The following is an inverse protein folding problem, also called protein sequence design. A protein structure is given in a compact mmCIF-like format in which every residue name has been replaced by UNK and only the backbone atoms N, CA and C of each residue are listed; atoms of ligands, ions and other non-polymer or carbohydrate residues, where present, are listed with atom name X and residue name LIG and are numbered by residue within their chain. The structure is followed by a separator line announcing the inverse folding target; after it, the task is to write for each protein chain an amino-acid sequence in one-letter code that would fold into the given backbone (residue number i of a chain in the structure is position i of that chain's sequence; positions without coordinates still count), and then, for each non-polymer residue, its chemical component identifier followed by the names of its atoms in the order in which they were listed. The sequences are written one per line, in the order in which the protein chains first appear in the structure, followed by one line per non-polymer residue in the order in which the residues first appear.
data_IF_565095837861
#
_entry.id   IF_565095837861
#
_cell.length_a   1.000
_cell.length_b   1.000
_cell.length_c   1.000
_cell.angle_alpha   90.00
_cell.angle_beta   90.00
_cell.angle_gamma   90.00
#
_symmetry.space_group_name_H-M   'P 1'
#
loop_
_entity.id
_entity.type
_entity.pdbx_description
1 polymer ?
#
# COMPACT_ATOMS: atom_id res chain seq x y z
N UNK A 1 -6.33 53.77 -12.56
CA UNK A 1 -6.59 53.52 -14.05
C UNK A 1 -5.37 52.45 -13.98
N UNK A 2 -5.71 50.78 -14.29
CA UNK A 2 -4.65 49.72 -14.23
C UNK A 2 -4.95 49.11 -14.86
N UNK A 3 -4.54 49.33 -15.99
CA UNK A 3 -5.72 48.23 -17.04
C UNK A 3 -4.98 46.71 -16.59
N UNK A 4 -5.97 45.36 -16.40
CA UNK A 4 -5.87 44.07 -16.14
C UNK A 4 -5.88 43.38 -17.67
N UNK A 5 -4.62 43.27 -18.39
CA UNK A 5 -5.21 42.20 -19.80
C UNK A 5 -5.96 40.75 -19.49
N UNK A 6 -6.73 40.64 -19.75
CA UNK A 6 -6.81 39.43 -19.95
C UNK A 6 -6.44 38.12 -21.31
N UNK A 7 -5.65 37.50 -20.51
CA UNK A 7 -5.08 36.22 -21.63
C UNK A 7 -5.63 35.41 -21.96
N UNK A 8 -6.03 35.35 -22.87
CA UNK A 8 -6.96 34.46 -23.31
C UNK A 8 -6.20 33.08 -23.77
N UNK A 9 -6.75 31.93 -22.53
CA UNK A 9 -5.92 30.37 -23.19
C UNK A 9 -6.68 29.96 -24.13
N UNK A 10 -5.74 29.95 -25.55
CA UNK A 10 -6.49 29.37 -26.95
C UNK A 10 -5.97 27.06 -26.39
N UNK A 11 -7.08 26.47 -25.91
CA UNK A 11 -6.79 24.93 -25.92
C UNK A 11 -7.22 24.37 -27.09
N UNK A 12 -6.13 23.53 -28.09
CA UNK A 12 -6.47 23.24 -29.08
C UNK A 12 -6.17 21.34 -28.74
N UNK A 13 -7.21 21.37 -28.58
CA UNK A 13 -7.40 19.63 -28.76
C UNK A 13 -7.65 19.25 -30.41
N UNK A 14 -6.85 18.29 -30.73
CA UNK A 14 -6.50 17.54 -31.91
C UNK A 14 -7.41 16.30 -31.66
N UNK A 15 -8.31 16.21 -32.29
CA UNK A 15 -9.17 14.52 -32.56
C UNK A 15 -8.86 14.02 -33.98
N UNK A 16 -8.32 13.05 -34.13
CA UNK A 16 -7.90 12.05 -35.00
C UNK A 16 -9.48 11.34 -35.32
N UNK A 17 -9.82 11.43 -36.85
CA UNK A 17 -10.64 10.64 -37.62
C UNK A 17 -10.85 9.09 -37.23
N UNK A 18 -9.68 8.62 -36.25
CA UNK A 18 -10.15 6.83 -36.31
C UNK A 18 -9.45 6.71 -35.26
N UNK A 19 -10.41 6.72 -33.63
CA UNK A 19 -10.04 5.56 -32.57
C UNK A 19 -11.31 5.83 -31.87
N UNK A 20 -11.89 4.55 -31.39
CA UNK A 20 -12.82 4.27 -30.45
C UNK A 20 -12.74 4.47 -28.85
N UNK A 21 -13.20 4.82 -27.79
CA UNK A 21 -13.68 4.73 -26.49
C UNK A 21 -12.48 5.91 -25.93
N UNK A 22 -13.23 6.37 -25.00
CA UNK A 22 -13.35 6.46 -23.24
C UNK A 22 -12.51 7.87 -23.28
N UNK A 23 -13.06 9.09 -23.37
CA UNK A 23 -12.55 10.07 -22.66
C UNK A 23 -13.46 11.09 -22.80
N UNK A 24 -14.73 11.49 -22.08
CA UNK A 24 -15.65 13.01 -21.98
C UNK A 24 -15.00 14.04 -20.67
N UNK A 25 -13.80 14.80 -21.00
CA UNK A 25 -14.12 16.03 -20.21
C UNK A 25 -15.16 16.32 -20.55
N UNK A 26 -15.75 16.71 -19.09
CA UNK A 26 -17.05 18.08 -19.08
C UNK A 26 -16.23 19.51 -19.12
N UNK A 27 -16.30 20.29 -20.00
CA UNK A 27 -15.82 21.44 -20.10
C UNK A 27 -17.58 22.80 -19.99
N UNK A 28 -17.21 23.61 -19.36
CA UNK A 28 -18.14 24.40 -18.96
C UNK A 28 -18.36 25.46 -20.04
N UNK A 29 -19.15 25.69 -20.95
CA UNK A 29 -19.23 27.20 -22.12
C UNK A 29 -20.56 27.50 -22.32
N UNK A 30 -20.16 28.97 -22.39
CA UNK A 30 -21.31 29.68 -22.84
C UNK A 30 -21.00 30.17 -24.26
N UNK A 31 -20.38 30.54 -24.79
CA UNK A 31 -20.73 30.74 -26.15
C UNK A 31 -19.30 30.00 -27.00
N UNK A 32 -19.89 29.00 -28.09
CA UNK A 32 -19.26 27.81 -28.51
C UNK A 32 -19.18 28.70 -29.90
N UNK A 33 -17.66 28.74 -30.82
CA UNK A 33 -17.65 29.26 -31.91
C UNK A 33 -17.02 28.15 -32.67
N UNK A 34 -17.78 27.41 -33.40
CA UNK A 34 -17.67 26.04 -34.27
C UNK A 34 -16.93 26.24 -35.41
N UNK A 35 -15.90 26.55 -35.89
CA UNK A 35 -15.25 26.72 -37.37
C UNK A 35 -15.14 25.53 -37.55
N UNK A 36 -14.95 25.04 -38.69
CA UNK A 36 -14.47 24.22 -39.53
C UNK A 36 -13.62 23.98 -40.77
N UNK A 37 -12.39 23.78 -40.44
CA UNK A 37 -11.09 23.93 -41.59
C UNK A 37 -10.71 22.32 -41.49
N UNK A 38 -11.12 22.11 -42.88
CA UNK A 38 -10.67 20.46 -43.85
C UNK A 38 -10.43 19.41 -43.24
N UNK A 39 -10.42 18.94 -41.87
CA UNK A 39 -10.46 18.33 -40.79
C UNK A 39 -10.61 18.31 -39.78
N UNK A 40 -10.34 19.37 -38.84
CA UNK A 40 -10.50 19.43 -37.71
C UNK A 40 -11.55 20.53 -37.40
N UNK A 41 -12.38 20.21 -35.57
CA UNK A 41 -13.29 20.61 -35.13
C UNK A 41 -12.66 21.74 -34.18
N UNK A 42 -12.95 23.48 -34.13
CA UNK A 42 -12.31 24.15 -33.10
C UNK A 42 -13.39 24.63 -32.36
N UNK A 43 -13.16 24.88 -30.83
CA UNK A 43 -13.67 25.29 -29.99
C UNK A 43 -12.97 26.06 -29.04
N UNK A 44 -13.86 27.67 -29.06
CA UNK A 44 -13.29 28.56 -28.58
C UNK A 44 -13.73 28.62 -27.31
N UNK A 45 -13.35 28.74 -25.72
CA UNK A 45 -14.40 28.86 -24.81
C UNK A 45 -14.37 30.05 -23.85
N UNK A 46 -15.01 30.63 -23.42
CA UNK A 46 -14.94 31.76 -22.42
C UNK A 46 -15.97 31.01 -21.25
N UNK A 47 -14.82 31.84 -20.11
CA UNK A 47 -15.42 31.36 -18.20
C UNK A 47 -16.68 31.98 -17.94
N UNK A 48 -17.36 31.35 -17.41
CA UNK A 48 -18.68 32.24 -16.18
C UNK A 48 -20.34 31.39 -16.91
N UNK A 49 -20.33 30.40 -16.89
CA UNK A 49 -21.82 30.15 -17.04
C UNK A 49 -22.42 28.43 -16.36
N UNK A 50 -23.94 28.42 -16.05
CA UNK A 50 -24.63 27.59 -15.56
C UNK A 50 -25.13 26.55 -16.28
N UNK A 51 -24.72 25.06 -16.06
CA UNK A 51 -24.91 24.19 -16.55
C UNK A 51 -26.26 23.96 -17.28
N UNK A 52 -27.63 24.15 -16.73
CA UNK A 52 -28.79 24.21 -17.31
C UNK A 52 -29.02 24.81 -18.81
N UNK A 53 -28.32 26.05 -18.60
CA UNK A 53 -28.00 26.72 -20.02
C UNK A 53 -27.77 25.62 -21.52
N UNK A 54 -26.14 25.12 -20.97
CA UNK A 54 -25.37 23.99 -22.27
C UNK A 54 -26.14 22.90 -22.59
N UNK A 55 -27.72 22.72 -22.14
CA UNK A 55 -28.01 21.63 -22.10
C UNK A 55 -29.31 21.96 -23.36
N UNK A 56 -29.31 23.01 -23.14
CA UNK A 56 -30.65 23.67 -24.06
C UNK A 56 -29.26 23.62 -25.39
N UNK A 57 -28.90 24.87 -25.83
CA UNK A 57 -27.85 24.99 -26.35
C UNK A 57 -27.38 23.68 -27.34
N UNK A 58 -27.07 22.48 -26.73
CA UNK A 58 -27.08 21.22 -27.19
C UNK A 58 -27.93 20.78 -27.81
N UNK A 59 -29.06 20.65 -27.28
CA UNK A 59 -30.56 20.47 -28.51
C UNK A 59 -30.83 21.39 -29.68
N UNK A 60 -30.20 22.62 -29.75
CA UNK A 60 -30.66 23.50 -30.67
C UNK A 60 -29.83 23.05 -31.88
N UNK A 61 -28.57 22.16 -31.96
CA UNK A 61 -26.81 21.90 -32.70
C UNK A 61 -27.51 20.72 -33.66
N UNK A 62 -28.50 20.24 -33.47
CA UNK A 62 -28.70 18.48 -34.28
C UNK A 62 -27.53 17.73 -34.13
N UNK A 63 -26.29 17.95 -32.88
CA UNK A 63 -25.87 17.13 -32.43
C UNK A 63 -26.39 15.60 -31.34
N UNK A 64 -27.63 15.65 -31.77
CA UNK A 64 -28.49 14.82 -31.07
C UNK A 64 -28.55 13.39 -31.81
N UNK A 65 -28.11 13.72 -33.09
CA UNK A 65 -27.83 12.44 -33.72
C UNK A 65 -26.50 11.90 -33.64
N UNK A 66 -25.24 12.68 -33.16
CA UNK A 66 -23.87 11.88 -33.36
C UNK A 66 -23.88 11.59 -31.34
N UNK A 67 -24.10 11.68 -31.08
CA UNK A 67 -24.66 11.22 -29.47
C UNK A 67 -25.67 9.89 -29.47
N UNK A 68 -26.79 9.81 -29.85
CA UNK A 68 -27.65 9.15 -29.99
C UNK A 68 -27.15 7.63 -30.49
N UNK A 69 -25.65 7.39 -31.16
CA UNK A 69 -24.99 6.18 -31.42
C UNK A 69 -23.98 6.19 -30.90
N UNK A 70 -24.13 6.51 -29.95
CA UNK A 70 -22.76 6.00 -29.13
C UNK A 70 -22.94 5.88 -28.05
N UNK A 71 -24.00 6.09 -26.99
CA UNK A 71 -24.34 6.41 -25.83
C UNK A 71 -25.93 6.39 -25.48
N UNK A 72 -26.64 4.90 -24.84
CA UNK A 72 -27.95 5.17 -24.76
C UNK A 72 -28.30 5.97 -23.49
N UNK A 73 -29.18 7.22 -23.64
CA UNK A 73 -29.39 7.67 -22.25
C UNK A 73 -29.93 7.66 -21.01
N UNK A 74 -30.19 6.09 -21.48
CA UNK A 74 -30.63 5.34 -20.37
C UNK A 74 -29.12 4.80 -19.35
N UNK A 75 -28.22 5.26 -20.10
CA UNK A 75 -26.79 4.55 -19.49
C UNK A 75 -25.96 5.68 -18.21
N UNK A 76 -26.17 7.32 -19.11
CA UNK A 76 -25.75 8.51 -18.37
C UNK A 76 -26.84 9.00 -17.09
N UNK A 77 -28.18 8.33 -16.88
CA UNK A 77 -28.99 8.65 -15.41
C UNK A 77 -28.65 7.92 -14.76
N UNK A 78 -28.53 6.08 -15.35
CA UNK A 78 -28.64 5.14 -14.36
C UNK A 78 -27.33 4.93 -13.17
N UNK A 79 -26.78 6.35 -12.58
CA UNK A 79 -25.99 6.54 -11.98
C UNK A 79 -27.54 6.17 -9.96
N UNK A 80 -28.75 6.38 -10.70
CA UNK A 80 -29.79 5.52 -9.69
C UNK A 80 -29.83 4.30 -9.81
N UNK A 81 -29.50 3.23 -8.94
CA UNK A 81 -29.79 1.89 -8.02
C UNK A 81 -28.99 0.94 -8.45
N UNK A 82 -27.92 0.85 -9.23
CA UNK A 82 -27.29 -0.49 -9.87
C UNK A 82 -25.73 -0.19 -9.85
N UNK A 83 -25.02 0.07 -9.35
CA UNK A 83 -23.54 0.39 -9.06
C UNK A 83 -23.22 -0.32 -7.89
N UNK A 84 -21.84 -0.88 -8.17
CA UNK A 84 -21.17 -1.29 -6.48
C UNK A 84 -21.26 -0.61 -5.66
N UNK A 85 -21.34 -1.39 -4.42
CA UNK A 85 -21.87 -0.52 -3.13
C UNK A 85 -20.38 -1.08 -2.62
N UNK A 86 -20.02 -0.31 -0.86
CA UNK A 86 -19.46 -0.86 0.09
C UNK A 86 -19.56 -2.46 0.48
N UNK A 87 -21.27 -2.45 0.64
CA UNK A 87 -21.60 -3.72 1.34
C UNK A 87 -20.93 -4.71 0.46
N UNK A 88 -21.22 -4.99 -1.11
CA UNK A 88 -20.52 -5.75 -1.77
C UNK A 88 -19.02 -6.28 -1.56
N UNK A 89 -18.28 -4.62 -1.76
CA UNK A 89 -16.76 -5.22 -1.36
C UNK A 89 -16.52 -5.42 -0.16
N UNK A 90 -17.15 -5.15 0.87
CA UNK A 90 -17.40 -5.90 2.33
C UNK A 90 -17.72 -7.24 2.42
N UNK A 91 -18.98 -7.72 1.58
CA UNK A 91 -18.93 -9.24 1.16
C UNK A 91 -18.10 -9.75 0.65
N UNK A 92 -17.48 -9.59 -0.70
CA UNK A 92 -15.93 -9.82 -1.06
C UNK A 92 -15.06 -10.54 -0.45
N UNK A 93 -14.71 -9.09 0.48
CA UNK A 93 -13.60 -9.47 1.48
C UNK A 93 -13.69 -10.76 2.14
N UNK A 94 -15.20 -10.41 2.97
CA UNK A 94 -15.02 -11.66 4.40
C UNK A 94 -15.15 -12.74 3.85
N UNK A 95 -15.61 -13.08 2.67
CA UNK A 95 -15.66 -14.18 1.95
C UNK A 95 -14.46 -14.96 1.58
N UNK A 96 -13.26 -14.11 0.54
CA UNK A 96 -12.03 -14.42 0.65
C UNK A 96 -11.14 -14.58 2.22
N UNK A 97 -11.46 -13.65 3.01
CA UNK A 97 -10.65 -14.26 4.20
C UNK A 97 -11.40 -15.59 5.29
N UNK A 98 -12.88 -16.02 5.04
CA UNK A 98 -13.64 -17.29 5.18
C UNK A 98 -12.85 -18.46 4.16
N UNK A 99 -12.84 -18.56 3.36
CA UNK A 99 -12.93 -19.65 2.52
C UNK A 99 -14.36 -20.02 2.02
N UNK A 100 -14.80 -19.62 2.68
CA UNK A 100 -16.36 -20.52 2.51
C UNK A 100 -17.47 -19.15 2.08
N UNK A 101 -18.71 -19.61 1.52
CA UNK A 101 -19.66 -18.58 1.65
C UNK A 101 -20.61 -18.83 2.90
N UNK A 102 -20.95 -20.22 3.64
CA UNK A 102 -21.67 -20.54 4.37
C UNK A 102 -20.86 -19.83 5.41
N UNK A 103 -19.67 -19.62 5.61
CA UNK A 103 -18.96 -19.35 6.51
C UNK A 103 -19.34 -17.70 6.74
N UNK A 104 -18.44 -17.48 5.93
CA UNK A 104 -18.83 -15.62 5.65
C UNK A 104 -20.24 -15.14 5.91
N UNK A 105 -20.97 -15.73 5.42
CA UNK A 105 -22.81 -15.56 5.68
C UNK A 105 -22.75 -15.40 7.43
N UNK A 106 -22.44 -16.79 8.29
CA UNK A 106 -22.87 -16.71 9.27
C UNK A 106 -22.46 -15.23 9.98
N UNK A 107 -20.25 -14.84 9.47
CA UNK A 107 -19.68 -14.31 10.23
C UNK A 107 -20.68 -12.88 10.18
N UNK A 108 -21.08 -12.69 8.77
CA UNK A 108 -22.16 -11.05 8.42
C UNK A 108 -23.49 -11.02 8.99
N UNK A 109 -23.81 -12.15 9.74
CA UNK A 109 -25.22 -12.57 9.98
C UNK A 109 -26.20 -12.36 8.85
N UNK A 110 -26.16 -12.70 7.82
CA UNK A 110 -26.98 -12.81 6.52
C UNK A 110 -27.06 -14.32 6.28
N UNK A 111 -28.16 -14.31 5.38
CA UNK A 111 -28.57 -15.78 4.87
C UNK A 111 -27.34 -15.95 3.91
N UNK A 112 -26.88 -17.49 3.37
CA UNK A 112 -26.31 -17.85 2.43
C UNK A 112 -26.54 -17.14 1.56
N UNK A 113 -27.43 -17.74 0.82
CA UNK A 113 -28.35 -17.21 -0.62
C UNK A 113 -27.93 -15.99 -0.91
N UNK A 114 -28.39 -14.77 -0.08
CA UNK A 114 -28.53 -13.32 0.43
C UNK A 114 -27.13 -12.91 -0.34
N UNK A 115 -26.10 -13.68 0.59
CA UNK A 115 -24.57 -13.01 0.15
C UNK A 115 -24.06 -13.89 -1.19
N UNK A 116 -24.19 -15.02 -1.91
CA UNK A 116 -23.93 -15.51 -3.14
C UNK A 116 -24.41 -14.50 -3.82
N UNK A 117 -25.87 -13.91 -3.45
CA UNK A 117 -26.36 -13.29 -5.13
C UNK A 117 -25.61 -12.30 -4.86
N UNK A 118 -25.23 -11.53 -3.57
CA UNK A 118 -24.78 -10.02 -3.74
C UNK A 118 -23.44 -10.05 -4.15
N UNK A 119 -22.38 -11.06 -4.08
CA UNK A 119 -21.14 -12.03 -4.75
C UNK A 119 -21.59 -11.79 -6.49
N UNK A 120 -22.29 -12.39 -7.16
CA UNK A 120 -22.77 -12.82 -7.97
C UNK A 120 -23.13 -11.62 -8.83
N UNK A 121 -23.75 -10.43 -8.32
CA UNK A 121 -24.14 -9.37 -8.62
C UNK A 121 -22.82 -8.50 -8.63
N UNK A 122 -21.81 -8.39 -7.77
CA UNK A 122 -20.69 -7.69 -8.08
C UNK A 122 -19.99 -8.01 -9.20
N UNK A 123 -19.79 -9.51 -9.08
CA UNK A 123 -18.76 -10.22 -10.31
C UNK A 123 -19.44 -9.66 -11.73
N UNK A 124 -20.63 -9.86 -11.82
CA UNK A 124 -21.86 -9.73 -13.02
C UNK A 124 -21.50 -7.84 -13.49
N UNK A 125 -21.67 -7.05 -12.49
CA UNK A 125 -21.01 -5.94 -12.66
C UNK A 125 -19.85 -5.39 -12.92
N UNK A 126 -18.59 -5.89 -12.39
CA UNK A 126 -17.20 -5.96 -12.91
C UNK A 126 -16.79 -6.36 -14.18
N UNK A 127 -18.00 -7.66 -14.94
CA UNK A 127 -17.40 -8.37 -15.69
C UNK A 127 -16.32 -9.72 -15.26
N UNK A 128 -15.87 -10.02 -14.30
CA UNK A 128 -14.96 -10.64 -13.75
C UNK A 128 -15.43 -12.09 -12.88
N UNK A 129 -14.75 -12.87 -12.51
CA UNK A 129 -15.18 -14.00 -11.71
C UNK A 129 -14.09 -14.07 -11.02
N UNK A 130 -14.40 -13.68 -9.29
CA UNK A 130 -13.83 -13.24 -8.66
C UNK A 130 -13.49 -15.34 -7.31
N UNK A 131 -14.78 -15.85 -7.65
CA UNK A 131 -14.36 -16.71 -7.19
C UNK A 131 -14.23 -17.92 -7.84
N UNK A 132 -14.07 -19.21 -7.97
CA UNK A 132 -14.15 -20.18 -7.88
C UNK A 132 -14.84 -21.49 -7.25
N UNK A 133 -15.18 -22.13 -7.31
CA UNK A 133 -16.16 -23.28 -6.87
C UNK A 133 -15.05 -24.77 -6.62
N UNK A 134 -14.75 -25.26 -5.50
CA UNK A 134 -13.83 -26.31 -5.24
C UNK A 134 -14.65 -27.35 -4.43
N UNK A 135 -14.21 -28.42 -4.21
CA UNK A 135 -14.49 -29.49 -3.14
C UNK A 135 -14.15 -29.41 -1.56
N UNK A 136 -13.83 -28.10 -1.13
CA UNK A 136 -12.87 -27.61 -0.09
C UNK A 136 -13.25 -26.19 0.15
N UNK A 137 -14.64 -25.71 -0.65
CA UNK A 137 -14.86 -24.10 -0.44
C UNK A 137 -14.82 -23.77 -1.57
N UNK A 138 -14.75 -22.41 -1.07
CA UNK A 138 -14.64 -21.25 -2.64
C UNK A 138 -12.79 -21.06 -2.74
N UNK A 139 -12.79 -20.73 -4.06
CA UNK A 139 -10.72 -20.20 -4.41
C UNK A 139 -10.88 -19.18 -5.04
N UNK A 140 -10.32 -18.23 -4.81
CA UNK A 140 -10.19 -17.06 -5.27
C UNK A 140 -9.08 -17.16 -6.64
N UNK A 141 -10.09 -16.12 -7.69
CA UNK A 141 -9.40 -16.67 -8.96
C UNK A 141 -7.93 -15.39 -8.97
N UNK A 142 -7.60 -15.31 -10.41
CA UNK A 142 -6.41 -14.14 -10.32
C UNK A 142 -7.06 -12.83 -10.43
N UNK A 143 -7.94 -12.65 -11.53
CA UNK A 143 -9.06 -11.46 -11.30
C UNK A 143 -9.51 -11.06 -10.11
N UNK A 144 -10.09 -12.18 -9.31
CA UNK A 144 -10.44 -11.86 -7.71
C UNK A 144 -10.22 -11.39 -7.28
N UNK A 145 -8.30 -11.59 -7.25
CA UNK A 145 -7.63 -11.14 -6.33
C UNK A 145 -7.28 -9.24 -6.36
N UNK A 146 -6.88 -9.65 -7.54
CA UNK A 146 -7.11 -7.76 -8.11
C UNK A 146 -8.34 -6.78 -7.80
N UNK A 147 -9.63 -7.51 -8.03
CA UNK A 147 -10.66 -7.22 -7.49
C UNK A 147 -10.44 -7.13 -5.83
N UNK A 148 -10.66 -8.19 -4.84
CA UNK A 148 -10.33 -7.88 -3.86
C UNK A 148 -9.02 -7.02 -3.08
N UNK A 149 -7.83 -6.58 -3.75
CA UNK A 149 -6.80 -5.56 -3.44
C UNK A 149 -7.77 -4.28 -3.67
N UNK A 150 -8.42 -4.16 -5.03
CA UNK A 150 -8.72 -2.77 -5.15
C UNK A 150 -10.23 -2.50 -3.70
N UNK A 151 -10.73 -3.86 -3.46
CA UNK A 151 -11.85 -3.90 -2.69
C UNK A 151 -11.75 -2.72 -1.29
N UNK A 152 -10.57 -3.94 -0.67
CA UNK A 152 -10.00 -3.30 0.72
C UNK A 152 -9.29 -1.65 0.27
N UNK A 153 -9.23 -1.59 -0.51
CA UNK A 153 -8.01 0.13 -0.74
C UNK A 153 -9.55 0.73 -0.69
N UNK A 154 -10.79 0.82 -1.42
CA UNK A 154 -11.73 1.23 -1.01
C UNK A 154 -12.53 1.26 0.32
N UNK A 155 -12.67 0.42 0.43
CA UNK A 155 -13.21 -0.06 2.22
C UNK A 155 -12.18 0.84 3.12
N UNK A 156 -11.27 0.41 3.15
CA UNK A 156 -9.87 1.85 3.96
C UNK A 156 -10.38 2.95 3.44
N UNK A 157 -10.17 3.58 2.78
CA UNK A 157 -10.47 5.01 1.80
C UNK A 157 -12.00 5.73 2.86
N UNK A 158 -12.82 4.72 2.93
CA UNK A 158 -14.25 4.71 3.15
C UNK A 158 -13.80 5.09 4.29
N UNK A 159 -13.15 4.27 5.11
CA UNK A 159 -12.97 4.17 6.93
C UNK A 159 -12.38 5.45 7.57
N UNK A 160 -11.77 6.04 6.74
CA UNK A 160 -10.57 6.96 6.84
C UNK A 160 -11.74 7.82 6.84
N UNK A 161 -12.16 8.31 5.60
CA UNK A 161 -13.08 9.81 5.36
C UNK A 161 -14.55 9.51 6.46
N UNK A 162 -14.36 8.32 6.64
CA UNK A 162 -16.09 8.51 8.09
C UNK A 162 -15.48 8.74 9.35
N UNK A 163 -14.04 8.35 9.39
CA UNK A 163 -13.10 8.48 10.60
C UNK A 163 -13.16 9.85 10.91
N UNK A 164 -12.28 10.85 10.03
CA UNK A 164 -12.20 12.31 9.45
C UNK A 164 -13.84 13.35 10.09
N UNK A 165 -14.67 12.49 9.10
CA UNK A 165 -15.56 13.41 8.92
C UNK A 165 -17.25 13.17 9.81
N UNK A 166 -17.24 11.92 9.71
CA UNK A 166 -17.80 10.83 10.97
C UNK A 166 -18.50 11.23 12.20
N UNK A 167 -19.67 11.33 13.07
CA UNK A 167 -19.79 11.51 14.20
C UNK A 167 -19.82 10.40 15.31
N UNK A 168 -19.39 9.68 14.57
CA UNK A 168 -19.87 7.93 15.33
C UNK A 168 -18.23 8.01 15.89
N UNK A 169 -18.49 8.23 17.69
CA UNK A 169 -17.22 8.34 18.00
C UNK A 169 -16.70 6.64 18.50
N UNK A 170 -18.26 5.49 18.23
CA UNK A 170 -18.06 4.27 18.72
C UNK A 170 -17.17 3.26 17.95
N UNK A 171 -16.86 3.84 16.50
CA UNK A 171 -15.99 3.11 16.09
C UNK A 171 -14.57 2.35 16.53
N UNK A 172 -14.34 1.20 16.33
CA UNK A 172 -13.30 0.31 16.36
C UNK A 172 -11.78 0.84 15.54
N UNK A 173 -11.42 1.54 16.27
CA UNK A 173 -10.01 1.97 15.20
C UNK A 173 -9.24 0.94 14.49
N UNK A 174 -8.93 0.86 13.49
CA UNK A 174 -8.16 0.20 13.06
C UNK A 174 -6.89 0.18 11.72
N UNK A 175 -5.97 -0.59 12.07
CA UNK A 175 -4.63 0.08 11.36
C UNK A 175 -3.81 -1.00 11.47
N UNK A 176 -2.95 -1.70 10.19
CA UNK A 176 -2.25 -2.72 9.77
C UNK A 176 -0.85 -2.05 9.14
N UNK A 177 0.22 -2.63 9.95
CA UNK A 177 1.23 -2.35 9.23
C UNK A 177 1.95 -3.92 9.24
N UNK A 178 3.15 -4.11 7.97
CA UNK A 178 3.76 -4.93 8.08
C UNK A 178 5.22 -4.61 7.78
N UNK A 179 5.88 -5.12 8.31
CA UNK A 179 7.61 -4.51 8.58
C UNK A 179 8.81 -5.97 8.58
N UNK A 180 10.09 -5.78 8.17
CA UNK A 180 11.22 -6.30 8.58
C UNK A 180 11.40 -6.83 9.64
N UNK A 181 12.22 -7.49 10.15
CA UNK A 181 12.13 -7.88 11.99
C UNK A 181 13.48 -6.46 12.50
N UNK A 182 12.50 -5.77 12.72
CA UNK A 182 12.88 -4.27 13.43
C UNK A 182 12.71 -3.67 13.95
N UNK A 183 13.29 -3.73 15.77
CA UNK A 183 13.36 -3.25 17.00
C UNK A 183 12.12 -2.10 17.25
N UNK A 184 13.00 -0.77 16.19
CA UNK A 184 12.35 0.29 16.64
C UNK A 184 10.74 0.40 15.61
N UNK A 185 10.46 -0.51 14.78
CA UNK A 185 8.88 -0.99 14.12
C UNK A 185 7.99 -1.18 15.35
N UNK A 186 8.60 -2.06 16.46
CA UNK A 186 7.65 -2.55 16.96
C UNK A 186 7.43 -1.90 18.23
N UNK A 187 8.42 -0.69 18.39
CA UNK A 187 8.68 0.58 19.65
C UNK A 187 7.73 1.63 19.40
N UNK A 188 7.84 1.54 17.73
CA UNK A 188 6.88 2.69 17.32
C UNK A 188 5.30 2.58 17.39
N UNK A 189 5.06 0.76 17.04
CA UNK A 189 3.87 0.08 17.42
C UNK A 189 3.28 0.61 18.84
N UNK A 190 4.08 -0.09 19.84
CA UNK A 190 3.83 0.15 21.32
C UNK A 190 2.89 1.25 21.57
N UNK A 191 4.03 2.66 21.33
CA UNK A 191 3.67 3.66 21.42
C UNK A 191 2.48 4.63 20.96
N UNK A 192 2.38 3.92 19.63
CA UNK A 192 0.68 4.25 18.84
C UNK A 192 0.01 3.69 19.73
N UNK A 193 0.06 1.92 20.72
CA UNK A 193 -1.14 1.49 21.30
C UNK A 193 -1.17 2.42 22.20
N UNK A 194 -0.37 3.03 22.91
CA UNK A 194 -0.45 3.94 24.50
C UNK A 194 -1.11 5.15 24.49
N UNK A 195 -0.59 5.66 22.84
CA UNK A 195 -1.09 7.19 22.61
C UNK A 195 -3.17 6.67 22.13
N UNK A 196 -3.23 5.75 21.64
CA UNK A 196 -4.59 5.55 21.50
C UNK A 196 -5.11 4.87 22.25
N UNK A 197 -5.24 5.50 23.54
CA UNK A 197 -6.06 4.33 25.14
C UNK A 197 -7.85 4.59 24.58
N UNK A 198 -8.10 3.60 23.51
CA UNK A 198 -8.90 3.13 23.20
C UNK A 198 -9.76 1.89 23.91
N UNK A 199 -11.08 1.88 24.32
CA UNK A 199 -11.87 0.82 25.04
C UNK A 199 -11.69 -0.26 24.20
N UNK A 200 -11.50 -0.45 22.74
CA UNK A 200 -11.74 -1.87 21.58
C UNK A 200 -10.81 -0.91 20.41
N UNK A 201 -9.93 -1.76 19.83
CA UNK A 201 -8.97 -1.39 18.44
C UNK A 201 -8.91 -2.51 18.16
N UNK A 202 -8.37 -2.51 16.82
CA UNK A 202 -8.25 -3.92 15.81
C UNK A 202 -7.01 -3.19 15.01
N UNK A 203 -5.77 -3.09 15.81
CA UNK A 203 -4.37 -3.07 15.00
C UNK A 203 -3.69 -4.27 14.72
N UNK A 204 -2.88 -4.41 14.03
CA UNK A 204 -1.95 -5.45 13.59
C UNK A 204 -0.29 -4.80 12.84
N UNK A 205 0.24 -5.91 13.33
CA UNK A 205 1.41 -5.53 13.16
C UNK A 205 2.07 -7.07 12.55
N UNK A 206 2.86 -6.93 11.72
CA UNK A 206 3.27 -8.44 11.11
C UNK A 206 4.77 -7.90 11.23
N UNK A 207 5.82 -9.13 11.39
CA UNK A 207 7.23 -9.16 11.02
C UNK A 207 6.96 -10.00 10.22
N UNK A 208 7.95 -9.76 8.66
CA UNK A 208 7.43 -11.24 7.58
C UNK A 208 8.61 -10.28 6.53
N UNK A 209 8.47 -11.54 5.51
CA UNK A 209 9.59 -11.18 4.68
C UNK A 209 9.34 -9.99 3.74
N UNK A 210 10.24 -9.45 2.83
CA UNK A 210 10.07 -7.87 2.18
C UNK A 210 9.66 -8.49 1.25
N UNK A 211 9.42 -9.80 0.16
CA UNK A 211 8.29 -9.94 -0.16
C UNK A 211 7.04 -9.81 -0.11
N UNK A 212 6.74 -10.42 1.20
CA UNK A 212 5.40 -10.15 1.29
C UNK A 212 5.40 -8.91 2.24
N UNK A 213 5.96 -8.08 2.52
CA UNK A 213 5.49 -6.69 2.84
C UNK A 213 4.93 -5.74 1.70
N UNK A 214 5.86 -6.08 0.49
CA UNK A 214 5.49 -5.22 -0.56
C UNK A 214 3.85 -5.84 -1.01
N UNK A 215 3.32 -7.10 -1.27
CA UNK A 215 2.21 -7.74 -1.25
C UNK A 215 1.19 -7.55 -0.34
N UNK A 216 1.55 -7.40 0.53
CA UNK A 216 0.62 -6.89 2.13
C UNK A 216 0.29 -5.88 2.04
N UNK A 217 1.05 -4.64 1.44
CA UNK A 217 0.66 -3.24 0.99
C UNK A 217 0.06 -2.99 -0.33
N UNK A 218 0.54 -4.03 -1.63
CA UNK A 218 -0.21 -3.96 -2.81
C UNK A 218 -1.43 -4.46 -2.71
N UNK A 219 -1.99 -5.46 -1.95
CA UNK A 219 -2.63 -6.18 -1.70
C UNK A 219 -3.97 -5.66 -0.32
N UNK A 220 -3.16 -4.73 0.11
CA UNK A 220 -4.41 -3.79 1.35
C UNK A 220 -4.53 -4.50 2.46
N UNK A 221 -3.73 -5.15 2.62
CA UNK A 221 -4.00 -6.34 3.72
C UNK A 221 -3.08 -5.57 5.07
N UNK A 222 -1.94 -4.79 4.66
CA UNK A 222 -1.91 -3.56 5.92
C UNK A 222 -1.73 -2.34 4.65
N UNK A 223 -1.69 -1.27 5.54
CA UNK A 223 -1.87 -0.22 5.08
C UNK A 223 -0.80 0.39 4.88
N UNK A 224 0.33 0.10 5.71
CA UNK A 224 2.07 -0.05 5.23
C UNK A 224 2.71 -0.38 5.51
N UNK A 225 3.91 -0.62 5.00
CA UNK A 225 4.96 -1.15 4.96
C UNK A 225 6.42 -0.60 5.30
N UNK A 226 7.39 -1.40 6.61
CA UNK A 226 8.73 -0.46 6.67
C UNK A 226 9.65 -1.52 5.85
N UNK A 227 10.53 -1.34 5.49
CA UNK A 227 11.56 -2.09 4.51
C UNK A 227 12.79 -1.37 4.75
N UNK A 228 14.20 -1.46 4.44
CA UNK A 228 15.11 -1.04 3.85
C UNK A 228 15.22 -1.11 2.54
N UNK A 229 16.14 0.01 1.80
CA UNK A 229 16.85 0.12 0.56
C UNK A 229 18.00 0.24 0.98
N UNK A 230 19.09 -0.20 -0.13
CA UNK A 230 20.60 -0.06 -0.53
C UNK A 230 21.14 -0.19 -1.96
N UNK A 231 22.04 0.33 -1.97
CA UNK A 231 22.68 0.57 -3.59
C UNK A 231 22.10 -0.87 -4.34
N UNK A 232 22.22 -2.21 -3.25
CA UNK A 232 22.49 -2.98 -3.79
C UNK A 232 21.07 -3.36 -4.23
N UNK A 233 19.95 -3.76 -3.89
CA UNK A 233 18.55 -3.70 -3.72
C UNK A 233 17.56 -2.93 -4.37
N UNK A 234 17.84 -1.85 -4.25
CA UNK A 234 16.91 -0.32 -4.72
C UNK A 234 16.72 -0.54 -5.78
N UNK A 235 17.32 -1.03 -7.02
CA UNK A 235 16.81 -1.52 -8.26
C UNK A 235 15.42 -1.95 -8.28
N UNK A 236 16.00 -3.52 -7.96
CA UNK A 236 15.02 -4.62 -7.69
C UNK A 236 13.39 -4.04 -7.33
N UNK A 237 13.68 -3.61 -6.11
CA UNK A 237 12.56 -3.42 -5.16
C UNK A 237 11.94 -2.21 -5.65
N UNK A 238 12.28 -1.38 -5.92
CA UNK A 238 11.62 0.07 -6.27
C UNK A 238 10.89 -0.30 -7.64
N UNK A 239 11.62 -1.00 -8.80
CA UNK A 239 10.36 -1.77 -9.96
C UNK A 239 9.61 -2.72 -9.47
N UNK A 240 9.94 -3.42 -8.28
CA UNK A 240 8.95 -3.74 -7.60
C UNK A 240 7.37 -3.36 -7.05
N UNK A 241 8.03 -2.60 -6.42
CA UNK A 241 6.92 -1.50 -5.92
C UNK A 241 6.02 -0.80 -6.91
N UNK A 242 7.11 0.02 -7.65
CA UNK A 242 6.31 0.90 -8.53
C UNK A 242 5.20 -0.11 -9.50
N UNK A 243 5.57 -1.38 -10.19
CA UNK A 243 4.42 -2.18 -10.82
C UNK A 243 3.39 -2.57 -9.78
N UNK A 244 3.51 -2.58 -8.62
CA UNK A 244 2.30 -2.86 -8.03
C UNK A 244 1.58 -1.43 -7.14
N UNK A 245 2.10 -0.29 -7.85
CA UNK A 245 1.52 1.28 -7.58
C UNK A 245 1.60 1.23 -6.33
N UNK A 246 2.99 1.22 -5.69
CA UNK A 246 3.38 1.34 -4.40
C UNK A 246 4.69 2.67 -4.66
N UNK A 247 4.70 3.76 -3.04
CA UNK A 247 5.75 4.71 -3.21
C UNK A 247 6.85 4.36 -2.03
N UNK A 248 7.72 4.35 -1.91
CA UNK A 248 8.72 4.52 -0.75
C UNK A 248 9.26 5.84 -0.29
N UNK A 249 8.97 5.84 0.88
CA UNK A 249 8.87 7.34 1.32
C UNK A 249 9.78 7.06 3.06
N UNK A 250 11.14 7.62 2.38
CA UNK A 250 12.77 8.08 3.52
C UNK A 250 12.05 8.00 4.44
N UNK A 251 12.54 7.49 5.69
CA UNK A 251 12.55 8.01 7.23
C UNK A 251 13.74 8.10 7.87
N UNK A 252 14.49 7.58 7.67
CA UNK A 252 16.21 7.68 7.68
C UNK A 252 17.39 6.84 6.99
N UNK A 253 18.06 7.24 7.19
CA UNK A 253 19.52 6.46 6.97
C UNK A 253 20.41 5.68 8.36
N UNK A 254 20.39 4.77 8.12
CA UNK A 254 21.42 4.14 9.17
C UNK A 254 22.60 3.47 8.70
N UNK A 255 24.04 3.55 9.39
CA UNK A 255 24.85 2.74 9.14
C UNK A 255 24.84 1.31 9.42
N UNK A 256 25.34 0.50 8.88
CA UNK A 256 25.18 -0.76 9.54
C UNK A 256 25.51 -1.29 10.60
N UNK A 257 25.59 -1.74 11.48
CA UNK A 257 25.87 -2.71 12.69
C UNK A 257 25.63 -3.72 12.83
N UNK A 258 26.62 -4.67 13.67
CA UNK A 258 26.42 -6.03 13.91
C UNK A 258 25.85 -6.04 15.49
N UNK A 259 24.74 -6.87 15.63
CA UNK A 259 24.20 -7.38 16.42
C UNK A 259 24.87 -8.87 17.41
N UNK A 260 25.72 -8.84 18.87
CA UNK A 260 26.30 -9.83 18.99
C UNK A 260 25.42 -9.36 20.50
N UNK A 261 25.70 -10.95 21.28
CA UNK A 261 25.72 -10.86 22.40
C UNK A 261 26.31 -10.14 23.28
N UNK A 262 26.20 -9.59 24.44
CA UNK A 262 27.05 -8.79 25.07
C UNK A 262 28.80 -9.71 25.88
N UNK A 263 28.40 -11.19 25.65
CA UNK A 263 29.65 -11.53 26.05
C UNK A 263 30.47 -12.08 25.02
N UNK A 264 29.93 -11.61 23.82
CA UNK A 264 30.48 -12.26 22.85
C UNK A 264 32.14 -11.50 22.68
N UNK A 265 33.07 -12.44 22.02
CA UNK A 265 34.47 -12.05 22.08
C UNK A 265 35.50 -10.60 20.98
N UNK A 266 34.10 -10.24 20.40
CA UNK A 266 33.77 -8.82 19.96
C UNK A 266 33.37 -7.69 20.37
N UNK A 267 32.47 -7.96 21.74
CA UNK A 267 31.89 -7.20 22.10
C UNK A 267 32.58 -5.90 23.05
N UNK A 268 34.09 -5.87 23.01
CA UNK A 268 34.90 -5.01 23.34
C UNK A 268 35.54 -4.26 22.45
N UNK A 269 35.45 -4.91 21.09
CA UNK A 269 36.10 -3.72 19.87
C UNK A 269 35.14 -2.53 19.93
N UNK A 270 35.62 -1.32 19.51
CA UNK A 270 34.79 0.10 18.95
C UNK A 270 34.05 -0.52 17.79
N UNK A 271 34.68 -1.32 16.67
CA UNK A 271 33.93 -1.21 15.20
C UNK A 271 34.42 -2.83 15.08
N UNK A 272 33.53 -3.21 13.95
CA UNK A 272 33.36 -4.74 13.72
C UNK A 272 34.03 -4.39 12.10
N UNK A 273 34.87 -5.51 11.85
CA UNK A 273 35.55 -5.88 10.37
C UNK A 273 34.58 -7.02 9.52
N UNK A 274 34.63 -7.03 8.58
CA UNK A 274 34.22 -8.70 7.94
C UNK A 274 34.99 -9.90 8.08
N UNK A 275 36.47 -9.61 8.38
CA UNK A 275 37.48 -10.28 8.60
C UNK A 275 37.03 -10.70 10.30
N UNK A 276 36.72 -9.95 10.71
CA UNK A 276 36.39 -10.35 12.22
C UNK A 276 35.52 -11.39 12.47
N UNK A 277 34.28 -11.21 11.72
CA UNK A 277 33.07 -11.99 11.63
C UNK A 277 33.22 -13.60 11.08
N UNK A 278 34.48 -13.69 10.55
CA UNK A 278 34.79 -14.82 9.75
C UNK A 278 34.14 -15.75 10.15
N UNK A 279 34.65 -16.06 11.73
CA UNK A 279 35.03 -17.29 12.30
C UNK A 279 33.69 -17.08 13.19
N UNK A 280 32.45 -16.43 13.29
CA UNK A 280 31.44 -16.85 13.95
C UNK A 280 30.44 -16.70 13.08
N UNK A 281 28.87 -17.86 13.25
CA UNK A 281 27.81 -17.91 13.12
C UNK A 281 27.52 -16.76 12.17
N UNK A 282 26.62 -16.58 10.80
CA UNK A 282 26.00 -15.57 10.23
C UNK A 282 24.41 -15.58 10.64
N UNK A 283 23.48 -15.07 11.10
CA UNK A 283 22.07 -15.75 11.22
C UNK A 283 21.47 -14.58 10.32
N UNK A 284 20.36 -15.12 9.53
CA UNK A 284 20.01 -14.23 8.51
C UNK A 284 18.28 -14.55 8.41
N UNK A 285 17.48 -13.54 8.27
CA UNK A 285 16.18 -14.00 7.80
C UNK A 285 15.79 -14.85 6.58
N UNK A 286 14.94 -15.87 6.97
CA UNK A 286 14.81 -16.81 5.58
C UNK A 286 13.73 -15.84 4.66
N UNK A 287 14.10 -15.48 3.09
CA UNK A 287 13.35 -14.73 2.04
C UNK A 287 12.10 -16.03 1.59
N UNK A 288 11.57 -16.88 2.18
CA UNK A 288 10.89 -18.42 1.54
C UNK A 288 11.12 -18.17 -0.14
N UNK A 289 9.90 -18.63 -1.02
CA UNK A 289 9.92 -18.16 -2.52
C UNK A 289 11.02 -17.21 -3.06
N UNK A 290 10.95 -15.90 -2.79
CA UNK A 290 11.64 -14.90 -2.91
C UNK A 290 13.00 -14.83 -2.17
N UNK A 291 14.09 -16.54 -2.22
CA UNK A 291 15.00 -16.49 -1.59
C UNK A 291 16.19 -15.73 -2.52
N UNK A 292 16.44 -14.66 -2.92
CA UNK A 292 17.38 -13.86 -3.32
C UNK A 292 17.94 -12.65 -2.20
N UNK A 293 19.24 -12.58 -2.71
CA UNK A 293 19.57 -11.23 -1.90
C UNK A 293 19.27 -9.80 -2.15
N UNK A 294 18.37 -9.56 -3.52
CA UNK A 294 17.98 -8.47 -3.51
C UNK A 294 16.56 -8.47 -2.17
N UNK A 295 16.17 -9.57 -1.58
CA UNK A 295 14.74 -9.30 -0.89
C UNK A 295 15.56 -9.86 0.81
N UNK A 296 16.88 -9.99 0.65
CA UNK A 296 17.53 -10.37 2.32
C UNK A 296 16.98 -9.04 2.96
N UNK A 297 16.87 -9.15 4.31
CA UNK A 297 17.14 -8.19 5.40
C UNK A 297 18.04 -7.68 5.74
N UNK A 298 19.31 -8.48 5.96
CA UNK A 298 20.84 -8.36 6.07
C UNK A 298 21.57 -7.89 4.93
N UNK A 299 22.14 -6.84 5.08
CA UNK A 299 22.94 -5.85 4.29
C UNK A 299 24.08 -6.76 3.65
N UNK A 300 24.71 -7.81 4.37
CA UNK A 300 25.44 -8.91 4.02
C UNK A 300 25.17 -10.10 3.66
N UNK A 301 23.85 -9.91 2.80
CA UNK A 301 23.60 -11.04 2.56
C UNK A 301 24.29 -11.47 1.20
N UNK A 302 24.65 -10.55 0.20
CA UNK A 302 25.85 -10.88 -0.78
C UNK A 302 26.83 -11.86 -0.90
N UNK A 303 27.65 -11.57 0.86
CA UNK A 303 28.61 -12.10 1.09
C UNK A 303 28.29 -13.77 1.13
N UNK A 304 29.01 -14.47 1.05
CA UNK A 304 29.56 -15.95 1.44
C UNK A 304 30.19 -16.34 2.93
N UNK A 305 29.79 -16.68 3.85
CA UNK A 305 30.16 -16.80 5.49
C UNK A 305 30.04 -18.47 5.68
N UNK A 306 30.41 -19.01 5.49
CA UNK A 306 31.18 -20.32 5.72
C UNK A 306 30.13 -21.03 6.86
N UNK A 307 30.00 -20.45 7.89
CA UNK A 307 28.75 -20.30 8.53
C UNK A 307 27.19 -19.90 8.82
N UNK A 308 26.37 -20.37 7.64
CA UNK A 308 25.30 -19.31 7.69
C UNK A 308 24.06 -20.63 8.07
N UNK A 309 22.64 -19.47 9.22
CA UNK A 309 21.99 -19.97 9.19
C UNK A 309 20.87 -18.79 9.12
N UNK A 310 19.46 -19.78 8.61
CA UNK A 310 18.42 -19.26 8.10
C UNK A 310 17.36 -19.52 9.23
N UNK A 311 16.84 -18.20 9.75
CA UNK A 311 15.76 -18.12 10.69
C UNK A 311 14.22 -17.35 10.29
N UNK A 312 13.30 -17.93 11.18
CA UNK A 312 12.08 -17.16 10.87
C UNK A 312 11.07 -15.98 11.68
N UNK A 313 11.98 -15.76 12.71
CA UNK A 313 11.50 -14.97 13.79
C UNK A 313 12.87 -14.73 14.39
N UNK A 314 12.00 -13.48 14.98
CA UNK A 314 13.57 -12.71 15.97
C UNK A 314 13.94 -13.33 17.22
N UNK A 315 12.98 -14.29 18.13
CA UNK A 315 13.27 -14.22 19.16
C UNK A 315 14.00 -15.76 18.72
N UNK A 316 13.91 -16.63 17.87
CA UNK A 316 14.87 -17.49 17.46
C UNK A 316 16.44 -17.06 16.94
N UNK A 317 16.39 -15.92 16.26
CA UNK A 317 17.38 -15.41 15.80
C UNK A 317 18.05 -14.61 17.09
N UNK A 318 17.71 -14.45 18.04
CA UNK A 318 18.74 -13.75 19.68
C UNK A 318 18.62 -15.03 20.06
N UNK A 319 18.05 -16.15 20.33
CA UNK A 319 18.74 -16.71 21.08
C UNK A 319 19.91 -17.87 20.43
N UNK A 320 20.10 -17.34 18.89
CA UNK A 320 20.95 -18.15 18.65
C UNK A 320 22.24 -17.21 18.33
N UNK A 321 22.13 -16.10 18.33
CA UNK A 321 23.08 -15.38 18.23
C UNK A 321 23.63 -15.52 19.94
N UNK A 322 22.88 -15.41 21.00
CA UNK A 322 23.60 -15.89 22.52
C UNK A 322 23.69 -16.96 22.22
N UNK A 323 23.35 -17.88 22.48
CA UNK A 323 23.90 -19.64 22.53
C UNK A 323 25.29 -20.16 21.49
N UNK A 324 25.33 -19.40 20.30
CA UNK A 324 26.33 -20.00 19.40
C UNK A 324 27.46 -19.10 18.94
N UNK A 325 26.76 -17.95 19.74
CA UNK A 325 28.31 -16.42 19.27
C UNK A 325 28.29 -16.14 18.33
N UNK A 326 26.94 -16.11 17.69
CA UNK A 326 26.95 -15.18 16.56
C UNK A 326 26.51 -14.18 16.39
N UNK A 327 26.54 -13.68 14.53
CA UNK A 327 26.17 -12.85 14.89
C UNK A 327 24.87 -12.35 13.68
N UNK A 328 24.25 -11.24 13.28
CA UNK A 328 23.37 -10.84 12.41
C UNK A 328 23.72 -9.06 12.54
N UNK A 329 23.38 -9.00 10.87
CA UNK A 329 23.34 -7.47 10.48
C UNK A 329 22.01 -6.28 10.32
N UNK A 330 22.28 -5.47 10.84
CA UNK A 330 21.10 -4.25 11.04
C UNK A 330 21.81 -2.91 10.76
N UNK A 331 20.11 -2.02 11.42
CA UNK A 331 20.31 -0.37 11.42
C UNK A 331 21.07 -0.03 12.45
N UNK A 332 21.73 -1.29 13.89
CA UNK A 332 21.99 -0.75 14.75
C UNK A 332 20.85 -0.01 16.10
N UNK A 333 19.51 -0.16 15.45
CA UNK A 333 18.45 0.54 16.46
C UNK A 333 18.35 -0.73 17.30
N UNK A 334 18.28 -0.72 18.48
CA UNK A 334 17.74 -1.53 19.23
C UNK A 334 17.25 -1.01 20.61
N UNK A 335 16.41 -1.45 21.23
CA UNK A 335 15.76 -0.91 22.16
C UNK A 335 15.97 -1.75 23.51
N UNK A 336 16.69 -1.71 24.51
CA UNK A 336 17.22 -2.34 25.65
C UNK A 336 16.02 -2.53 26.09
N UNK A 337 14.99 -2.04 26.42
CA UNK A 337 13.53 -2.07 27.63
C UNK A 337 13.06 -3.05 26.66
N UNK A 338 12.91 -3.16 25.80
CA UNK A 338 11.96 -4.26 24.84
C UNK A 338 12.51 -5.75 24.25
N UNK A 339 14.15 -5.60 24.01
CA UNK A 339 14.84 -6.90 24.05
C UNK A 339 15.74 -7.26 24.41
N UNK A 340 15.91 -6.77 25.85
CA UNK A 340 16.75 -6.65 26.78
C UNK A 340 18.25 -6.58 27.23
N UNK A 341 19.10 -6.87 27.59
CA UNK A 341 20.54 -5.94 27.56
C UNK A 341 21.87 -7.25 27.22
N UNK A 342 20.90 -8.26 26.35
CA UNK A 342 22.27 -9.35 26.10
C UNK A 342 22.29 -9.12 24.72
N UNK A 343 21.56 -8.53 23.78
CA UNK A 343 22.13 -8.04 22.53
C UNK A 343 22.85 -6.67 22.65
N UNK A 344 24.06 -6.40 21.80
CA UNK A 344 24.38 -4.96 21.60
C UNK A 344 24.79 -4.98 20.28
N UNK A 345 24.90 -3.70 19.94
CA UNK A 345 24.79 -3.32 18.33
C UNK A 345 26.42 -2.44 18.51
N UNK A 346 27.04 -3.39 17.52
CA UNK A 346 28.21 -2.54 17.26
C UNK A 346 28.33 -1.83 15.80
N UNK A 347 29.07 -0.98 15.84
CA UNK A 347 29.40 -0.60 14.37
C UNK A 347 30.18 -1.64 13.26
N UNK A 348 29.62 -1.37 12.33
CA UNK A 348 30.29 -2.82 11.33
C UNK A 348 31.14 -1.17 10.37
N UNK A 349 31.93 -1.56 9.48
CA UNK A 349 33.17 -0.61 8.82
C UNK A 349 32.80 -1.66 7.41
N UNK A 350 31.89 -0.30 6.81
CA UNK A 350 31.13 -0.40 5.50
C UNK A 350 31.04 0.87 4.57
N UNK A 351 31.34 0.73 3.51
CA UNK A 351 31.42 2.21 2.63
C UNK A 351 29.52 1.99 2.14
N UNK A 352 28.59 1.23 2.12
CA UNK A 352 27.25 1.59 2.12
C UNK A 352 25.88 1.48 3.49
N UNK A 353 25.23 2.69 2.55
CA UNK A 353 23.91 2.44 3.97
C UNK A 353 22.86 2.08 3.85
N UNK A 354 21.91 2.00 4.72
CA UNK A 354 20.83 1.15 4.82
C UNK A 354 19.59 2.65 4.99
N UNK A 355 18.94 2.52 3.55
CA UNK A 355 17.94 3.27 3.99
C UNK A 355 16.45 2.78 4.26
N UNK A 356 16.43 3.28 5.41
CA UNK A 356 14.96 2.53 5.52
C UNK A 356 14.01 3.56 5.94
N UNK A 357 12.58 3.10 5.27
CA UNK A 357 11.27 3.95 5.03
C UNK A 357 10.35 3.09 4.76
N UNK A 358 9.24 3.93 4.54
CA UNK A 358 7.78 3.15 4.57
C UNK A 358 7.51 3.27 3.24
N UNK A 359 6.85 1.83 2.72
CA UNK A 359 5.71 2.05 1.92
C UNK A 359 4.46 1.66 1.61
N UNK A 360 3.46 2.55 1.10
CA UNK A 360 2.44 2.84 0.78
C UNK A 360 2.00 2.84 -0.86
N UNK A 361 0.65 2.86 -0.56
CA UNK A 361 0.07 3.02 -1.94
C UNK A 361 -0.16 4.12 -2.37
N UNK A 362 0.26 4.26 -3.63
CA UNK A 362 0.16 5.84 -4.36
C UNK A 362 -1.06 6.56 -4.33
N UNK A 363 -1.08 7.86 -4.42
CA UNK A 363 -2.43 8.56 -4.14
C UNK A 363 -3.64 7.90 -3.62
N UNK A 364 -3.09 7.51 -2.28
CA UNK A 364 -4.37 7.03 -0.77
C UNK A 364 -3.61 7.84 0.25
N UNK A 365 -5.15 8.40 1.21
CA UNK A 365 -4.83 9.00 2.08
C UNK A 365 -4.36 7.76 3.19
N UNK A 366 -3.09 8.25 4.11
CA UNK A 366 -3.01 7.79 5.38
C UNK A 366 -4.15 7.93 6.36
N UNK A 367 -4.11 7.04 7.45
CA UNK A 367 -5.07 6.97 8.33
C UNK A 367 -4.12 7.92 9.62
N UNK A 368 -5.13 8.37 10.73
CA UNK A 368 -4.64 9.06 11.51
C UNK A 368 -3.34 8.46 12.15
N UNK A 369 -3.67 6.91 12.41
CA UNK A 369 -2.67 5.98 13.36
C UNK A 369 -1.40 5.84 12.38
N UNK A 370 -1.43 5.76 10.95
CA UNK A 370 -0.11 5.41 9.76
C UNK A 370 0.53 6.43 10.19
N UNK A 371 0.04 7.68 10.38
CA UNK A 371 0.48 8.99 10.28
C UNK A 371 1.25 9.17 11.47
N UNK A 372 1.13 8.93 12.93
CA UNK A 372 1.26 8.72 14.12
C UNK A 372 2.36 7.69 14.36
N UNK A 373 2.27 6.74 13.37
CA UNK A 373 3.13 5.44 13.64
C UNK A 373 4.42 5.85 12.96
N UNK A 374 4.50 6.98 11.51
CA UNK A 374 5.22 7.50 10.44
C UNK A 374 6.22 8.15 11.48
N UNK A 375 5.44 8.93 12.44
CA UNK A 375 6.36 10.34 13.24
C UNK A 375 7.20 10.03 15.02
N UNK A 376 6.28 8.47 15.00
CA UNK A 376 6.71 7.82 16.41
C UNK A 376 8.13 7.27 15.93
N UNK A 377 8.06 6.85 14.42
CA UNK A 377 9.68 5.96 14.06
C UNK A 377 10.85 6.89 14.05
N UNK A 378 10.19 8.23 13.27
CA UNK A 378 11.31 9.51 13.32
C UNK A 378 11.91 10.02 14.37
N UNK A 379 10.59 10.00 15.55
CA UNK A 379 11.06 10.43 16.88
C UNK A 379 11.88 9.56 17.59
N UNK A 380 11.74 8.11 17.70
CA UNK A 380 12.52 7.32 18.21
C UNK A 380 13.87 7.78 17.86
N UNK A 381 13.83 7.65 16.93
CA UNK A 381 15.52 7.98 16.05
C UNK A 381 16.57 8.96 16.91
N UNK A 382 15.72 10.47 17.05
CA UNK A 382 16.16 11.57 17.57
C UNK A 382 16.68 11.05 18.74
N UNK A 383 16.37 9.83 19.58
CA UNK A 383 16.93 9.89 20.82
C UNK A 383 17.64 8.67 21.56
N UNK A 384 17.78 8.47 20.20
CA UNK A 384 19.11 7.27 19.46
C UNK A 384 20.27 7.80 19.50
#
# INVERSE_FOLDING_TARGET
MTEFSASFLHCRIFLPCTLHSSFLFLFYVKSLRVSRNRNELLFELQPNYNMREIIVSMKELSMDRICRKSYNERDLYTIRGKGMTLQQLKYLVTVAECGSISEAAQKLFISQPSLSAAIQNLEKEMGVTAFSRSSKGVVITREGEELLAYSRMLLEQADIMQEHFGKDKNRTPKFSVSCQHYSFAVNAFVDLVKQYDASQYNFILRETQTGEIIDDVAQGKSEVGILYLSAHNEEVLTKLMKKNGLVFEELFVAEPHVFICREHPLANKKEITLDDLQPYPYLVYEQGERNSFYFAEEFLSMLDFPKNIQVRDRATLFNLVIGLNGFTVCSGVIDQKLNGENIIAKPLVSDCDMRIGMIRKKNTMLSRYALYYQEAIKNYLSIV
#
